data_IF_423957205730
#
_entry.id   IF_423957205730
#
_cell.length_a   1.000
_cell.length_b   1.000
_cell.length_c   1.000
_cell.angle_alpha   90.00
_cell.angle_beta   90.00
_cell.angle_gamma   90.00
#
_symmetry.space_group_name_H-M   'P 1'
#
loop_
_entity.id
_entity.type
_entity.pdbx_description
1 polymer ?
#
# COMPACT_ATOMS: atom_id res chain seq x y z
N UNK A 1 23.61 -16.99 54.86
CA UNK A 1 24.80 -17.21 53.44
C UNK A 1 23.54 -18.03 52.40
N UNK A 2 22.76 -18.83 52.66
CA UNK A 2 21.77 -19.48 51.52
C UNK A 2 21.40 -19.00 50.49
N UNK A 3 20.85 -17.30 51.06
CA UNK A 3 19.85 -16.44 50.04
C UNK A 3 20.74 -15.36 48.94
N UNK A 4 22.03 -15.40 49.32
CA UNK A 4 23.00 -14.70 48.69
C UNK A 4 23.46 -15.20 47.54
N UNK A 5 23.54 -16.67 47.64
CA UNK A 5 23.93 -17.49 46.48
C UNK A 5 23.24 -18.19 45.95
N UNK A 6 21.78 -17.68 45.67
CA UNK A 6 21.08 -17.35 44.95
C UNK A 6 20.63 -16.28 44.05
N UNK A 7 20.36 -15.21 44.69
CA UNK A 7 21.01 -14.15 43.36
C UNK A 7 22.06 -13.65 42.79
N UNK A 8 23.19 -14.15 42.96
CA UNK A 8 24.12 -14.32 42.36
C UNK A 8 24.23 -15.44 41.11
N UNK A 9 23.38 -16.88 41.01
CA UNK A 9 23.02 -17.34 40.14
C UNK A 9 22.02 -17.07 39.13
N UNK A 10 20.82 -16.06 39.47
CA UNK A 10 19.95 -15.68 38.75
C UNK A 10 20.77 -14.42 38.10
N UNK A 11 21.75 -13.75 38.34
CA UNK A 11 22.28 -12.81 37.52
C UNK A 11 23.34 -13.30 36.67
N UNK A 12 23.77 -14.34 36.51
CA UNK A 12 25.02 -15.05 35.78
C UNK A 12 24.17 -15.23 34.28
N UNK A 13 23.21 -16.30 35.18
CA UNK A 13 21.70 -16.72 34.41
C UNK A 13 21.43 -15.61 32.94
N UNK A 14 21.41 -14.30 33.42
CA UNK A 14 20.34 -13.29 32.54
C UNK A 14 21.91 -12.88 31.98
N UNK A 15 22.71 -12.42 32.81
CA UNK A 15 23.84 -11.87 32.04
C UNK A 15 24.13 -12.90 30.64
N UNK A 16 24.22 -13.99 30.54
CA UNK A 16 24.46 -14.84 29.36
C UNK A 16 23.39 -15.36 28.65
N UNK A 17 22.07 -14.69 29.23
CA UNK A 17 21.22 -14.61 28.48
C UNK A 17 20.67 -13.32 27.33
N UNK A 18 21.14 -12.48 28.01
CA UNK A 18 21.72 -11.54 26.94
C UNK A 18 22.94 -11.42 26.55
N UNK A 19 23.81 -12.11 26.68
CA UNK A 19 24.78 -12.54 25.62
C UNK A 19 24.49 -13.14 24.47
N UNK A 20 23.61 -13.95 24.40
CA UNK A 20 23.08 -14.47 23.19
C UNK A 20 22.55 -13.71 21.86
N UNK A 21 22.11 -12.44 22.41
CA UNK A 21 21.19 -11.93 21.15
C UNK A 21 22.06 -10.55 20.46
N UNK A 22 22.97 -10.59 20.76
CA UNK A 22 23.98 -10.21 19.89
C UNK A 22 24.86 -11.16 18.89
N UNK A 23 23.90 -11.63 18.31
CA UNK A 23 23.99 -12.78 16.82
C UNK A 23 23.97 -11.32 15.85
N UNK A 24 25.53 -11.06 15.07
CA UNK A 24 25.66 -9.89 14.21
C UNK A 24 25.10 -10.88 12.91
N UNK A 25 23.81 -10.09 12.08
CA UNK A 25 23.39 -10.54 11.16
C UNK A 25 24.00 -11.17 10.58
N UNK A 26 23.88 -13.05 10.23
CA UNK A 26 25.12 -13.61 9.55
C UNK A 26 24.04 -13.36 7.67
N UNK A 27 25.51 -12.48 7.05
CA UNK A 27 25.57 -12.12 6.07
C UNK A 27 24.89 -13.01 4.77
N UNK A 28 23.90 -13.44 4.18
CA UNK A 28 23.67 -14.23 3.79
C UNK A 28 23.41 -14.38 1.99
N UNK A 29 24.58 -13.68 1.63
CA UNK A 29 24.62 -13.72 0.13
C UNK A 29 26.19 -13.76 -0.30
N UNK A 30 26.62 -14.18 -1.66
CA UNK A 30 27.56 -14.91 -2.15
C UNK A 30 28.60 -13.98 -1.74
N UNK A 31 29.80 -14.89 -1.66
CA UNK A 31 30.91 -14.20 -1.46
C UNK A 31 31.78 -13.46 -2.14
N UNK A 32 31.12 -13.63 -3.96
CA UNK A 32 31.37 -12.91 -4.66
C UNK A 32 30.89 -11.48 -5.00
N UNK A 33 29.81 -11.18 -4.28
CA UNK A 33 29.17 -9.73 -3.90
C UNK A 33 29.86 -9.28 -2.58
N UNK A 34 30.44 -7.62 -2.69
CA UNK A 34 31.05 -7.09 -1.32
C UNK A 34 29.98 -5.86 -1.51
N UNK A 35 29.45 -4.99 -0.80
CA UNK A 35 28.06 -3.83 -0.02
C UNK A 35 29.22 -3.24 0.18
N UNK A 36 28.64 -1.82 -0.09
CA UNK A 36 29.35 -0.24 0.79
C UNK A 36 29.10 0.11 1.91
N UNK A 37 27.50 -0.59 2.35
CA UNK A 37 27.36 -0.40 3.59
C UNK A 37 25.92 -1.54 3.81
N UNK A 38 25.21 -1.63 4.84
CA UNK A 38 24.74 -2.43 5.71
C UNK A 38 23.06 -2.44 4.65
N UNK A 39 22.73 -1.18 4.16
CA UNK A 39 22.06 -1.13 3.59
C UNK A 39 21.69 -1.23 1.81
N UNK A 40 22.75 -2.16 1.94
CA UNK A 40 23.08 -2.31 0.54
C UNK A 40 22.78 -4.10 0.60
N UNK A 41 23.03 -4.77 1.85
CA UNK A 41 22.74 -6.19 2.13
C UNK A 41 21.38 -6.67 1.66
N UNK A 42 20.88 -6.14 1.62
CA UNK A 42 19.20 -6.76 0.97
C UNK A 42 19.26 -7.48 -0.30
N UNK A 43 19.81 -5.92 -0.87
CA UNK A 43 20.12 -5.92 -2.69
C UNK A 43 21.40 -7.19 -2.57
N UNK A 44 21.96 -7.54 -2.23
CA UNK A 44 23.15 -8.65 -1.93
C UNK A 44 22.47 -9.61 -2.18
N UNK A 45 21.72 -10.01 -1.20
CA UNK A 45 20.82 -11.04 -0.84
C UNK A 45 20.22 -11.42 -1.73
N UNK A 46 19.00 -10.34 -2.39
CA UNK A 46 18.17 -10.87 -3.88
C UNK A 46 19.01 -11.64 -5.06
N UNK A 47 20.32 -10.46 -5.28
CA UNK A 47 21.02 -10.75 -6.27
C UNK A 47 21.75 -12.60 -6.25
N UNK A 48 21.51 -12.69 -5.03
CA UNK A 48 22.46 -13.99 -5.09
C UNK A 48 21.34 -14.87 -5.14
N UNK A 49 20.39 -14.89 -4.03
CA UNK A 49 18.84 -15.77 -4.73
C UNK A 49 18.56 -16.15 -6.29
N UNK A 50 18.51 -14.68 -6.55
CA UNK A 50 18.03 -14.91 -8.30
C UNK A 50 19.10 -15.21 -8.92
N UNK A 51 20.57 -14.96 -9.27
CA UNK A 51 21.13 -15.74 -9.93
C UNK A 51 22.35 -16.99 -9.64
N UNK A 52 22.54 -17.14 -8.03
CA UNK A 52 22.70 -18.79 -7.64
C UNK A 52 24.22 -18.44 -7.93
N UNK A 53 24.40 -19.95 -8.94
CA UNK A 53 25.68 -20.08 -9.71
C UNK A 53 25.73 -18.95 -11.48
N UNK A 54 24.81 -18.98 -11.15
CA UNK A 54 25.05 -17.91 -12.64
C UNK A 54 25.84 -16.72 -12.66
N UNK A 55 26.12 -16.26 -11.17
CA UNK A 55 26.90 -15.24 -10.82
C UNK A 55 28.42 -15.38 -11.06
N UNK A 56 29.23 -14.85 -12.44
CA UNK A 56 30.75 -15.26 -12.67
C UNK A 56 31.21 -14.58 -12.25
N UNK A 57 31.15 -13.27 -12.13
CA UNK A 57 31.96 -11.88 -11.90
C UNK A 57 31.83 -11.76 -10.83
N UNK A 58 33.07 -11.07 -9.65
CA UNK A 58 32.78 -10.18 -8.22
C UNK A 58 31.85 -9.25 -8.51
N UNK A 59 31.11 -8.70 -7.68
CA UNK A 59 29.70 -7.82 -7.83
C UNK A 59 30.19 -7.12 -6.29
N UNK A 60 30.43 -5.62 -6.96
CA UNK A 60 30.27 -4.27 -5.96
C UNK A 60 29.22 -3.96 -5.56
N UNK A 61 28.24 -3.69 -4.61
CA UNK A 61 27.20 -3.13 -4.71
C UNK A 61 27.64 -1.78 -3.73
N UNK A 62 26.96 -0.24 -4.36
CA UNK A 62 27.56 0.64 -3.53
C UNK A 62 26.62 1.76 -3.10
N UNK A 63 26.06 2.49 -2.77
CA UNK A 63 24.99 3.32 -2.55
C UNK A 63 25.85 4.88 -2.31
N UNK A 64 25.01 5.76 -3.75
CA UNK A 64 25.57 7.28 -3.17
C UNK A 64 27.60 7.21 -3.17
N UNK A 65 27.71 8.10 -3.29
CA UNK A 65 29.31 8.38 -3.51
C UNK A 65 30.27 6.95 -2.80
N UNK A 66 30.00 6.04 -1.90
CA UNK A 66 30.55 5.10 -1.72
C UNK A 66 31.00 4.08 -2.78
N UNK A 67 30.90 4.39 -3.83
CA UNK A 67 31.14 3.25 -5.49
C UNK A 67 32.63 3.93 -6.02
N UNK A 68 33.12 5.11 -5.17
CA UNK A 68 34.66 5.87 -6.22
C UNK A 68 33.88 6.69 -7.64
N UNK A 69 32.36 6.35 -7.42
CA UNK A 69 31.82 6.97 -8.98
C UNK A 69 31.20 8.60 -8.41
N UNK A 70 31.41 9.17 -9.58
CA UNK A 70 30.55 10.46 -9.28
C UNK A 70 29.32 10.28 -9.81
N UNK A 71 28.62 10.20 -8.48
CA UNK A 71 26.41 10.34 -9.01
C UNK A 71 26.24 11.44 -8.69
N UNK A 72 27.10 12.70 -8.48
CA UNK A 72 26.22 13.91 -8.41
C UNK A 72 25.53 14.33 -8.80
N UNK A 73 25.79 14.10 -10.74
CA UNK A 73 24.90 14.56 -11.83
C UNK A 73 23.79 13.68 -11.94
N UNK A 74 23.46 12.38 -11.10
CA UNK A 74 22.46 11.75 -11.08
C UNK A 74 21.37 11.99 -10.89
N UNK A 75 19.99 12.14 -11.24
CA UNK A 75 18.63 11.97 -10.08
C UNK A 75 18.71 10.56 -8.85
N UNK A 76 17.22 10.94 -8.34
CA UNK A 76 17.23 9.77 -7.18
C UNK A 76 17.56 8.29 -7.96
N UNK A 77 16.83 8.15 -8.93
CA UNK A 77 16.78 6.95 -9.04
C UNK A 77 17.85 6.04 -10.18
N UNK A 78 19.01 7.73 -10.15
CA UNK A 78 20.52 7.20 -11.14
C UNK A 78 20.77 6.05 -10.27
N UNK A 79 21.59 5.89 -11.74
CA UNK A 79 22.55 4.43 -11.22
C UNK A 79 23.98 4.26 -12.75
N UNK A 80 24.85 3.60 -12.00
CA UNK A 80 25.88 2.90 -12.80
C UNK A 80 26.30 1.63 -12.80
N UNK A 81 26.20 0.72 -14.22
CA UNK A 81 26.85 -0.66 -13.93
C UNK A 81 28.16 -1.16 -14.62
N UNK A 82 29.24 -1.14 -13.93
CA UNK A 82 30.02 -1.37 -15.02
C UNK A 82 31.01 -2.56 -14.85
N UNK A 83 31.56 -3.02 -15.99
CA UNK A 83 32.17 -5.01 -15.71
C UNK A 83 33.38 -4.43 -16.62
N UNK A 84 34.64 -4.50 -15.77
CA UNK A 84 36.14 -4.57 -15.95
C UNK A 84 36.70 -5.97 -15.83
N UNK A 85 36.48 -6.73 -17.06
CA UNK A 85 37.00 -7.91 -16.82
C UNK A 85 36.14 -9.26 -15.75
N UNK A 86 36.74 -9.33 -14.88
CA UNK A 86 36.03 -10.50 -13.85
C UNK A 86 35.04 -9.62 -12.79
N UNK A 87 35.23 -8.35 -12.82
CA UNK A 87 34.61 -7.31 -11.57
C UNK A 87 33.49 -6.15 -11.69
N UNK A 88 32.33 -6.55 -11.81
CA UNK A 88 31.22 -5.57 -11.37
C UNK A 88 30.82 -4.55 -10.83
N UNK A 89 30.91 -3.35 -10.87
CA UNK A 89 30.54 -2.23 -9.93
C UNK A 89 29.00 -1.60 -10.21
N UNK A 90 28.13 -2.40 -9.36
CA UNK A 90 26.80 -1.41 -9.72
C UNK A 90 26.94 -0.37 -8.08
N UNK A 91 26.62 0.82 -9.11
CA UNK A 91 26.32 1.86 -7.73
C UNK A 91 24.85 2.45 -8.23
N UNK A 92 23.96 2.59 -7.00
CA UNK A 92 22.71 3.86 -7.30
C UNK A 92 23.08 4.81 -6.26
N UNK A 93 22.02 6.11 -6.93
CA UNK A 93 22.67 7.45 -6.54
C UNK A 93 21.72 7.24 -4.70
N UNK A 94 20.39 6.51 -4.60
CA UNK A 94 20.13 5.78 -3.52
C UNK A 94 19.76 4.22 -3.65
N UNK A 95 19.04 4.21 -2.34
CA UNK A 95 18.51 3.34 -2.63
C UNK A 95 17.78 2.34 -3.64
N UNK A 96 16.63 3.21 -4.53
CA UNK A 96 15.98 2.89 -5.79
C UNK A 96 16.72 2.76 -6.36
N UNK A 97 17.82 3.54 -7.04
CA UNK A 97 18.39 3.63 -7.95
C UNK A 97 19.66 2.11 -8.21
N UNK A 98 19.42 2.10 -7.02
CA UNK A 98 20.69 0.49 -6.45
C UNK A 98 19.87 -0.55 -6.99
N UNK A 99 17.90 -0.95 -6.35
CA UNK A 99 17.12 -1.62 -6.97
C UNK A 99 17.32 -1.99 -8.25
N UNK A 100 17.23 -0.56 -8.83
CA UNK A 100 17.05 -0.62 -10.44
C UNK A 100 18.42 -1.32 -11.03
N UNK A 101 19.48 -0.72 -10.80
CA UNK A 101 20.54 -1.42 -11.31
C UNK A 101 20.79 -2.82 -11.25
N UNK A 102 20.90 -3.38 -9.98
CA UNK A 102 20.70 -4.52 -9.51
C UNK A 102 19.55 -5.76 -10.27
N UNK A 103 18.39 -5.41 -10.49
CA UNK A 103 17.17 -5.60 -11.52
C UNK A 103 17.94 -5.81 -12.60
N UNK A 104 18.51 -4.78 -13.71
CA UNK A 104 18.65 -4.59 -14.74
C UNK A 104 20.11 -5.31 -15.28
N UNK A 105 21.41 -5.44 -13.99
CA UNK A 105 22.60 -6.40 -14.12
C UNK A 105 22.12 -7.83 -14.01
N UNK A 106 20.78 -8.32 -13.32
CA UNK A 106 20.66 -9.87 -13.70
C UNK A 106 19.90 -9.93 -14.67
N UNK A 107 19.03 -9.17 -15.01
CA UNK A 107 18.37 -9.13 -16.69
C UNK A 107 20.00 -9.64 -17.87
N UNK A 108 20.78 -8.64 -17.47
CA UNK A 108 21.69 -8.74 -18.69
C UNK A 108 22.76 -10.21 -17.82
N UNK A 109 23.11 -10.46 -16.91
CA UNK A 109 23.59 -11.92 -16.67
C UNK A 109 22.45 -12.99 -17.41
N UNK A 110 21.19 -12.91 -17.28
CA UNK A 110 20.39 -13.54 -17.52
C UNK A 110 20.15 -14.41 -19.09
N UNK A 111 20.59 -12.76 -20.00
CA UNK A 111 20.90 -12.58 -21.72
C UNK A 111 22.02 -12.84 -21.89
N UNK A 112 23.12 -13.12 -21.13
CA UNK A 112 24.41 -13.78 -21.36
C UNK A 112 25.08 -12.36 -22.34
N UNK A 113 25.11 -10.64 -21.14
CA UNK A 113 25.60 -9.80 -22.26
C UNK A 113 26.42 -9.53 -20.68
N UNK A 114 26.36 -9.94 -19.81
CA UNK A 114 26.86 -9.24 -18.49
C UNK A 114 28.58 -8.59 -18.45
N UNK A 115 29.58 -9.33 -19.49
CA UNK A 115 31.07 -9.93 -19.81
C UNK A 115 31.53 -8.50 -20.02
N UNK A 116 30.73 -6.86 -20.38
CA UNK A 116 31.33 -5.52 -20.64
C UNK A 116 30.37 -4.93 -20.73
N UNK A 117 29.61 -4.36 -19.33
CA UNK A 117 28.71 -3.57 -19.22
C UNK A 117 29.11 -2.29 -18.86
N UNK A 118 28.82 -0.87 -19.41
CA UNK A 118 29.07 0.26 -19.21
C UNK A 118 28.28 1.24 -19.27
N UNK A 119 27.11 1.00 -18.53
CA UNK A 119 25.70 1.43 -18.00
C UNK A 119 25.50 2.67 -17.67
N UNK A 120 25.64 3.69 -17.95
CA UNK A 120 24.90 4.80 -17.15
C UNK A 120 23.79 5.38 -17.20
N UNK A 121 21.96 5.43 -16.42
CA UNK A 121 21.18 5.41 -15.99
C UNK A 121 21.33 7.11 -15.46
N UNK A 122 20.50 7.93 -16.38
CA UNK A 122 20.48 8.96 -15.52
C UNK A 122 18.48 9.14 -15.77
N UNK A 123 18.42 9.36 -14.86
CA UNK A 123 16.99 9.41 -14.54
C UNK A 123 16.57 10.96 -14.89
N UNK A 124 16.73 11.66 -16.32
CA UNK A 124 16.55 12.76 -16.74
C UNK A 124 15.11 12.87 -16.58
N UNK A 125 14.32 14.04 -17.02
CA UNK A 125 13.23 14.64 -16.68
C UNK A 125 12.73 13.81 -18.05
N UNK A 126 11.15 12.84 -17.43
CA UNK A 126 11.01 12.17 -18.89
C UNK A 126 10.10 13.01 -19.78
N UNK A 127 9.88 14.00 -19.35
CA UNK A 127 8.78 14.63 -20.04
C UNK A 127 9.48 16.31 -20.15
N UNK A 128 10.10 16.47 -21.26
CA UNK A 128 10.41 17.74 -21.14
C UNK A 128 9.78 19.03 -21.59
N UNK A 129 8.21 18.71 -22.01
CA UNK A 129 7.46 20.04 -21.49
C UNK A 129 6.27 19.33 -21.20
N UNK A 130 5.21 19.56 -20.00
CA UNK A 130 3.77 19.56 -19.40
C UNK A 130 3.27 20.74 -19.93
N UNK A 131 2.06 20.55 -20.57
CA UNK A 131 0.62 21.25 -20.48
C UNK A 131 -0.17 20.50 -20.13
N UNK A 132 -1.12 21.56 -19.47
CA UNK A 132 -2.58 21.58 -19.45
C UNK A 132 -3.76 22.37 -19.92
N UNK A 133 -4.25 22.11 -20.61
CA UNK A 133 -5.02 22.92 -21.63
C UNK A 133 -3.85 23.93 -22.12
N UNK A 134 -3.14 23.81 -22.69
CA UNK A 134 -2.19 24.83 -23.74
C UNK A 134 -1.37 25.40 -22.70
N UNK A 135 -1.18 25.47 -21.65
CA UNK A 135 -0.28 26.07 -20.77
C UNK A 135 0.89 25.66 -19.41
N UNK A 136 1.95 25.78 -19.51
CA UNK A 136 3.10 24.76 -18.84
C UNK A 136 2.65 24.43 -17.84
N UNK A 137 3.06 23.22 -17.07
CA UNK A 137 2.94 23.06 -16.10
C UNK A 137 3.45 23.13 -14.75
N UNK A 138 4.24 24.17 -15.10
CA UNK A 138 5.48 25.23 -13.99
C UNK A 138 4.41 26.11 -13.30
N UNK A 139 3.83 26.59 -14.17
CA UNK A 139 2.58 27.83 -13.85
C UNK A 139 1.46 27.58 -13.20
N UNK A 140 1.60 26.48 -12.67
CA UNK A 140 -0.16 25.69 -11.66
C UNK A 140 0.36 25.56 -10.47
N UNK A 141 -0.07 25.54 -9.49
CA UNK A 141 -0.36 25.12 -8.38
C UNK A 141 -1.77 24.17 -7.47
N UNK A 142 -1.26 23.22 -6.71
CA UNK A 142 -2.58 22.80 -6.02
C UNK A 142 -3.34 23.57 -5.49
N UNK A 143 -4.68 23.50 -5.26
CA UNK A 143 -5.66 23.95 -4.16
C UNK A 143 -6.64 23.02 -3.73
N UNK A 144 -6.74 22.99 -2.43
CA UNK A 144 -7.46 21.87 -1.63
C UNK A 144 -7.53 22.31 -0.39
N UNK A 145 -9.05 21.89 -0.14
CA UNK A 145 -10.28 22.57 0.87
C UNK A 145 -9.70 22.59 1.99
N UNK A 146 -10.35 22.96 2.84
CA UNK A 146 -10.20 23.16 4.46
C UNK A 146 -10.38 21.83 5.06
N UNK A 147 -11.66 21.59 4.34
CA UNK A 147 -12.42 20.24 5.15
C UNK A 147 -11.37 19.39 4.13
N UNK A 148 -10.83 18.48 4.81
CA UNK A 148 -9.37 17.54 4.08
C UNK A 148 -9.26 16.36 4.96
N UNK A 149 -8.67 15.61 4.65
CA UNK A 149 -8.55 14.20 5.36
C UNK A 149 -6.81 14.04 5.12
N UNK A 150 -6.34 12.82 5.74
CA UNK A 150 -4.98 12.25 5.07
C UNK A 150 -4.61 11.90 3.89
N UNK A 151 -6.38 11.21 3.54
CA UNK A 151 -6.05 10.25 2.01
C UNK A 151 -5.68 11.29 0.99
N UNK A 152 -6.48 12.99 1.37
CA UNK A 152 -6.49 13.75 0.21
C UNK A 152 -4.92 14.35 -0.08
N UNK A 153 -4.12 14.63 1.45
CA UNK A 153 -2.80 15.02 1.52
C UNK A 153 -2.00 14.14 0.99
N UNK A 154 -2.45 12.83 1.28
CA UNK A 154 -1.47 11.29 0.13
C UNK A 154 -1.50 11.66 -0.97
N UNK A 155 -3.00 11.65 -1.52
CA UNK A 155 -2.63 11.97 -2.79
C UNK A 155 -2.15 12.90 -3.80
N UNK A 156 -2.31 14.33 -2.91
CA UNK A 156 -1.25 15.34 -3.23
C UNK A 156 -0.27 15.10 -3.75
N UNK A 157 0.69 14.71 -2.28
CA UNK A 157 1.86 14.99 -2.50
C UNK A 157 2.59 13.45 -3.69
N UNK A 158 1.77 12.33 -3.46
CA UNK A 158 1.96 11.57 -4.63
C UNK A 158 2.07 12.34 -5.90
N UNK A 159 0.93 12.78 -6.41
CA UNK A 159 0.93 13.55 -7.48
C UNK A 159 1.90 14.68 -7.44
N UNK A 160 2.30 15.38 -6.83
CA UNK A 160 3.50 16.23 -6.91
C UNK A 160 4.84 15.12 -6.95
N UNK A 161 5.25 14.41 -6.37
CA UNK A 161 6.19 13.21 -6.66
C UNK A 161 5.96 13.13 -7.46
N UNK A 162 5.21 12.31 -8.47
CA UNK A 162 5.16 12.07 -9.72
C UNK A 162 5.16 12.98 -10.61
N UNK A 163 4.61 14.33 -10.77
CA UNK A 163 5.00 15.23 -11.58
C UNK A 163 6.01 16.30 -11.62
N UNK A 164 7.33 15.91 -10.95
CA UNK A 164 8.02 16.27 -10.62
C UNK A 164 9.02 15.04 -10.86
N UNK A 165 8.99 13.86 -11.05
CA UNK A 165 9.86 13.16 -11.33
C UNK A 165 9.77 12.98 -12.96
N UNK A 166 8.34 13.06 -13.14
CA UNK A 166 8.17 13.37 -14.66
C UNK A 166 8.91 14.39 -15.37
N UNK A 167 8.74 15.90 -14.78
CA UNK A 167 8.82 16.64 -15.60
C UNK A 167 10.08 18.06 -14.90
N UNK A 168 10.37 17.26 -13.73
CA UNK A 168 11.50 17.89 -12.73
C UNK A 168 10.18 19.66 -12.07
N UNK A 169 9.26 19.63 -12.52
CA UNK A 169 8.98 20.54 -11.69
C UNK A 169 7.96 20.32 -10.55
N UNK A 170 8.03 20.98 -9.67
CA UNK A 170 7.59 20.73 -8.13
C UNK A 170 6.68 22.17 -7.82
N UNK A 171 5.56 21.13 -7.89
CA UNK A 171 4.44 21.95 -7.76
C UNK A 171 4.05 22.39 -6.27
N UNK A 172 3.78 23.46 -6.03
CA UNK A 172 3.57 23.93 -4.84
C UNK A 172 1.79 23.22 -4.38
N UNK A 173 1.66 23.36 -3.02
CA UNK A 173 -0.06 22.93 -2.61
C UNK A 173 -0.42 24.03 -1.69
N UNK A 174 -1.39 24.51 -1.33
CA UNK A 174 -1.77 25.19 -0.75
C UNK A 174 -3.26 25.00 0.38
N UNK A 175 -3.90 24.89 0.75
CA UNK A 175 -5.72 24.91 1.83
C UNK A 175 -6.06 26.53 1.27
N UNK A 176 -6.90 25.78 0.90
CA UNK A 176 -8.04 27.05 0.50
C UNK A 176 -8.63 26.82 -1.28
N UNK A 177 -9.24 26.91 -1.58
CA UNK A 177 -9.95 27.13 -3.17
C UNK A 177 -9.70 28.33 -3.38
N UNK A 178 -8.97 29.41 -3.88
CA UNK A 178 -8.64 30.84 -4.55
C UNK A 178 -9.26 31.39 -6.10
N UNK A 179 -9.99 29.54 -6.54
CA UNK A 179 -10.04 29.76 -7.79
C UNK A 179 -9.50 30.54 -8.99
N UNK A 180 -8.02 30.31 -8.47
CA UNK A 180 -6.86 31.12 -10.06
C UNK A 180 -6.79 30.01 -11.09
N UNK A 181 -6.33 31.06 -12.19
CA UNK A 181 -6.96 29.92 -13.88
C UNK A 181 -6.12 28.89 -13.91
N UNK A 182 -4.65 28.67 -12.91
CA UNK A 182 -3.41 28.16 -13.78
C UNK A 182 -4.05 26.79 -12.32
N UNK A 183 -4.50 26.18 -11.62
CA UNK A 183 -4.74 25.36 -10.76
C UNK A 183 -4.68 24.05 -10.49
N UNK A 184 -4.68 23.37 -9.92
CA UNK A 184 -4.87 22.03 -10.09
C UNK A 184 -5.72 21.55 -8.89
N UNK A 185 -7.09 21.79 -8.80
CA UNK A 185 -7.96 21.55 -7.10
C UNK A 185 -8.27 20.15 -7.15
N UNK A 186 -8.41 19.74 -5.91
CA UNK A 186 -9.15 18.85 -5.36
C UNK A 186 -9.95 18.80 -4.53
N UNK A 187 -11.08 18.14 -4.78
CA UNK A 187 -12.01 18.84 -4.31
C UNK A 187 -13.29 17.69 -3.85
N UNK A 188 -13.96 17.75 -3.18
CA UNK A 188 -15.01 16.90 -2.64
C UNK A 188 -16.54 16.85 -3.52
N UNK A 189 -16.90 16.07 -4.14
CA UNK A 189 -18.10 15.87 -4.58
C UNK A 189 -19.60 15.48 -4.24
N UNK A 190 -20.53 16.47 -4.47
CA UNK A 190 -21.98 15.89 -3.73
C UNK A 190 -22.51 14.96 -4.98
N UNK A 191 -21.76 14.82 -5.94
CA UNK A 191 -22.43 13.64 -7.00
C UNK A 191 -22.67 12.28 -6.94
N UNK A 192 -23.67 12.53 -6.36
CA UNK A 192 -24.25 10.45 -6.00
C UNK A 192 -23.85 9.50 -6.80
N UNK A 193 -23.27 9.44 -8.23
CA UNK A 193 -22.89 8.35 -9.35
C UNK A 193 -21.28 8.35 -9.04
N UNK A 194 -20.63 9.43 -8.03
CA UNK A 194 -18.82 9.03 -7.43
C UNK A 194 -19.19 8.50 -6.55
N UNK A 195 -20.49 7.85 -5.67
CA UNK A 195 -20.30 7.21 -4.44
C UNK A 195 -19.14 6.21 -4.22
N UNK A 196 -19.07 5.99 -3.11
CA UNK A 196 -17.39 5.17 -2.82
C UNK A 196 -16.27 5.77 -3.59
N UNK A 197 -15.76 5.03 -3.88
CA UNK A 197 -14.14 5.54 -4.78
C UNK A 197 -14.26 6.00 -6.15
N UNK A 198 -15.67 6.45 -6.13
CA UNK A 198 -15.78 7.50 -7.86
C UNK A 198 -15.30 8.78 -7.77
N UNK A 199 -14.69 8.56 -9.00
CA UNK A 199 -13.78 9.98 -9.34
C UNK A 199 -14.32 10.46 -10.42
N UNK A 200 -13.78 12.08 -10.76
CA UNK A 200 -14.03 12.55 -12.26
C UNK A 200 -12.79 13.42 -12.24
N UNK A 201 -11.97 13.53 -13.38
CA UNK A 201 -11.46 15.00 -13.65
C UNK A 201 -11.89 15.13 -14.61
N UNK A 202 -11.52 16.62 -14.80
CA UNK A 202 -12.02 17.72 -15.65
C UNK A 202 -11.58 18.99 -16.00
N UNK A 203 -11.22 19.51 -17.07
CA UNK A 203 -10.97 21.16 -17.14
C UNK A 203 -12.33 22.08 -16.56
N UNK A 204 -12.50 22.96 -15.98
CA UNK A 204 -12.66 24.54 -15.76
C UNK A 204 -12.37 25.41 -15.51
N UNK A 205 -12.02 25.96 -17.89
CA UNK A 205 -11.40 26.42 -18.28
C UNK A 205 -9.66 25.77 -18.23
N UNK A 206 -8.92 26.84 -18.13
CA UNK A 206 -7.48 26.10 -17.42
C UNK A 206 -6.96 25.69 -16.47
N UNK A 207 -8.42 25.36 -15.54
CA UNK A 207 -8.09 24.58 -14.38
C UNK A 207 -7.89 23.00 -14.29
N UNK A 208 -7.44 21.94 -13.72
CA UNK A 208 -7.52 21.16 -14.13
C UNK A 208 -8.12 20.94 -12.48
N UNK A 209 -9.44 19.91 -12.19
CA UNK A 209 -10.31 19.58 -11.17
C UNK A 209 -10.11 18.00 -10.86
N UNK A 210 -10.11 17.40 -9.71
CA UNK A 210 -10.02 16.28 -9.54
C UNK A 210 -11.05 15.75 -8.19
N UNK A 211 -11.93 15.10 -8.69
CA UNK A 211 -12.55 15.24 -7.57
C UNK A 211 -13.86 13.73 -7.25
N UNK A 212 -13.62 13.80 -6.16
CA UNK A 212 -14.74 12.53 -5.81
C UNK A 212 -15.69 12.47 -4.39
N UNK A 213 -16.49 11.58 -4.01
CA UNK A 213 -17.65 11.86 -3.26
C UNK A 213 -16.78 11.37 -1.91
N UNK A 214 -15.56 10.80 -1.91
CA UNK A 214 -14.38 10.33 -0.77
C UNK A 214 -13.19 10.90 -1.56
N UNK A 215 -12.28 11.09 -0.26
CA UNK A 215 -11.28 11.50 -0.25
C UNK A 215 -10.46 10.35 -1.24
N UNK A 216 -10.37 9.14 -0.79
CA UNK A 216 -9.91 8.10 -1.88
C UNK A 216 -10.35 8.31 -3.03
N UNK A 217 -11.31 8.31 -3.24
CA UNK A 217 -11.99 9.02 -4.78
C UNK A 217 -11.15 9.91 -5.47
N UNK A 218 -10.91 10.62 -4.78
CA UNK A 218 -9.79 12.06 -5.69
C UNK A 218 -8.55 11.33 -5.65
N UNK A 219 -8.18 10.46 -4.96
CA UNK A 219 -6.78 9.65 -4.82
C UNK A 219 -6.80 9.04 -6.31
N UNK A 220 -7.65 8.13 -6.72
CA UNK A 220 -8.07 7.51 -7.78
C UNK A 220 -7.56 8.58 -8.78
N UNK A 221 -8.81 9.50 -8.97
CA UNK A 221 -8.81 10.19 -9.86
C UNK A 221 -7.57 11.13 -10.47
N UNK A 222 -6.38 11.40 -8.97
CA UNK A 222 -5.49 11.57 -9.29
C UNK A 222 -4.44 10.81 -10.06
N UNK A 223 -4.52 9.47 -9.81
CA UNK A 223 -3.72 8.30 -10.13
C UNK A 223 -4.18 7.95 -11.93
N UNK A 224 -5.62 7.65 -12.29
CA UNK A 224 -6.13 7.78 -13.32
C UNK A 224 -5.64 8.83 -14.26
N UNK A 225 -5.64 9.96 -13.69
CA UNK A 225 -5.04 11.30 -14.32
C UNK A 225 -3.54 10.71 -14.96
N UNK A 226 -2.81 10.64 -14.14
CA UNK A 226 -1.01 10.11 -14.73
C UNK A 226 -1.21 9.17 -15.04
N UNK A 227 -2.25 7.99 -15.41
CA UNK A 227 -2.27 6.73 -16.06
C UNK A 227 -2.45 6.97 -17.55
N UNK A 228 -3.70 7.80 -17.39
CA UNK A 228 -4.30 7.99 -18.70
C UNK A 228 -3.80 9.24 -19.89
N UNK A 229 -3.24 10.60 -18.85
CA UNK A 229 -2.71 11.76 -20.01
C UNK A 229 -1.31 11.62 -19.57
N UNK A 230 -0.77 10.94 -18.62
CA UNK A 230 0.60 10.74 -19.23
C UNK A 230 1.44 9.33 -19.45
N UNK A 231 0.53 8.61 -19.44
CA UNK A 231 0.49 7.18 -19.86
C UNK A 231 1.34 6.17 -18.40
N UNK A 232 2.01 7.58 -17.57
CA UNK A 232 2.27 6.59 -16.42
C UNK A 232 1.88 5.15 -16.08
N UNK A 233 2.52 4.35 -15.44
CA UNK A 233 2.28 3.14 -15.45
C UNK A 233 2.77 2.37 -13.81
N UNK A 234 1.94 2.04 -13.26
CA UNK A 234 2.37 0.93 -11.98
C UNK A 234 2.42 -0.02 -12.34
N UNK A 235 3.99 -1.07 -11.93
CA UNK A 235 3.80 -2.12 -12.06
C UNK A 235 3.81 -3.40 -11.60
N UNK A 236 4.87 -2.56 -10.27
CA UNK A 236 5.34 -3.65 -9.09
C UNK A 236 5.21 -2.68 -7.80
N UNK A 237 5.70 -3.07 -6.57
CA UNK A 237 6.00 -2.04 -5.88
C UNK A 237 7.32 -1.48 -6.08
N UNK A 238 7.31 -0.21 -5.82
CA UNK A 238 8.57 0.92 -6.14
C UNK A 238 8.50 0.71 -7.92
N UNK A 239 8.28 0.11 -8.57
CA UNK A 239 8.63 0.09 -9.73
C UNK A 239 7.84 0.86 -10.62
N UNK A 240 7.72 1.30 -11.47
CA UNK A 240 6.86 2.41 -11.88
C UNK A 240 7.12 2.89 -13.61
N UNK A 241 6.49 2.82 -14.58
CA UNK A 241 6.66 3.07 -16.25
C UNK A 241 6.53 4.59 -16.39
N UNK A 242 7.22 5.22 -16.42
CA UNK A 242 7.05 7.12 -17.33
C UNK A 242 7.50 6.47 -18.61
N UNK A 243 6.59 7.04 -19.66
CA UNK A 243 7.14 7.63 -21.02
C UNK A 243 7.81 8.61 -21.32
N UNK A 244 8.90 8.61 -22.50
CA UNK A 244 9.68 9.58 -22.59
C UNK A 244 9.24 10.74 -23.63
N UNK A 245 8.93 11.50 -23.86
CA UNK A 245 7.89 12.58 -24.27
C UNK A 245 8.70 13.99 -24.30
N UNK A 246 8.71 14.73 -25.77
CA UNK A 246 9.37 16.15 -25.87
C UNK A 246 8.28 16.95 -25.48
N UNK A 247 6.46 16.61 -25.52
CA UNK A 247 5.46 17.14 -25.26
C UNK A 247 4.15 16.14 -24.77
N UNK A 248 3.94 16.48 -23.81
CA UNK A 248 2.55 16.37 -23.66
C UNK A 248 1.42 17.59 -23.72
N UNK A 249 0.79 17.63 -24.15
CA UNK A 249 -0.21 18.58 -24.10
C UNK A 249 -2.01 17.97 -23.69
N UNK A 250 -1.99 17.90 -22.56
CA UNK A 250 -3.51 17.61 -22.07
C UNK A 250 -4.71 18.26 -22.47
N UNK A 251 -5.60 18.13 -22.99
CA UNK A 251 -6.37 18.72 -23.88
C UNK A 251 -7.36 19.83 -23.04
N UNK A 252 -8.20 20.73 -22.64
CA UNK A 252 -9.15 21.67 -21.76
C UNK A 252 -10.59 20.89 -22.06
N UNK A 253 -10.32 20.15 -23.37
CA UNK A 253 -11.49 18.73 -23.31
C UNK A 253 -11.63 17.61 -22.20
N UNK A 254 -10.51 17.29 -22.32
CA UNK A 254 -10.09 16.09 -21.44
C UNK A 254 -11.37 16.05 -20.02
N UNK A 255 -11.98 15.04 -20.20
CA UNK A 255 -13.13 14.30 -19.05
C UNK A 255 -12.82 13.24 -18.58
N UNK A 256 -12.88 12.48 -17.82
CA UNK A 256 -13.38 11.51 -17.22
C UNK A 256 -13.73 11.29 -16.18
N UNK A 257 -14.80 10.18 -15.71
CA UNK A 257 -15.86 9.90 -15.04
C UNK A 257 -16.29 8.48 -14.66
N UNK A 258 -16.19 8.14 -13.42
CA UNK A 258 -15.42 6.31 -12.86
C UNK A 258 -15.92 6.13 -12.14
N UNK A 259 -16.70 5.36 -11.37
CA UNK A 259 -16.86 4.23 -10.24
C UNK A 259 -16.25 3.13 -10.47
N UNK A 260 -15.42 2.44 -9.42
CA UNK A 260 -15.24 1.26 -9.20
C UNK A 260 -16.84 0.62 -9.35
N UNK A 261 -16.59 -0.87 -9.62
CA UNK A 261 -17.62 -1.96 -9.84
C UNK A 261 -17.94 -2.51 -8.08
N UNK A 262 -17.07 -2.73 -7.67
CA UNK A 262 -17.04 -3.13 -6.47
C UNK A 262 -17.38 -1.92 -5.28
N UNK A 263 -17.57 -1.80 -3.91
CA UNK A 263 -17.14 -1.73 -2.74
C UNK A 263 -16.00 -1.35 -2.32
N UNK A 264 -15.40 -2.49 -2.09
CA UNK A 264 -14.18 -2.76 -1.86
C UNK A 264 -13.59 -3.62 -2.86
N UNK A 265 -12.30 -3.17 -2.71
CA UNK A 265 -11.33 -4.04 -3.54
C UNK A 265 -10.20 -4.62 -2.41
N UNK A 266 -10.11 -5.28 -2.17
CA UNK A 266 -8.28 -6.00 -1.30
C UNK A 266 -7.73 -7.01 -1.94
N UNK A 267 -6.89 -6.92 -2.74
CA UNK A 267 -6.18 -8.02 -3.33
C UNK A 267 -4.95 -8.45 -2.23
N UNK A 268 -5.49 -10.19 -2.05
CA UNK A 268 -4.62 -10.73 -1.38
C UNK A 268 -3.45 -11.28 -1.62
N UNK A 269 -2.55 -10.33 -2.65
CA UNK A 269 -1.48 -10.46 -3.45
C UNK A 269 -0.54 -10.74 -2.99
N UNK A 270 0.48 -11.25 -2.70
CA UNK A 270 1.81 -11.48 -2.22
C UNK A 270 2.83 -10.91 -3.61
N UNK A 271 3.12 -9.64 -3.16
CA UNK A 271 4.09 -8.77 -3.45
C UNK A 271 3.34 -7.63 -3.63
N UNK A 272 2.32 -7.21 -3.55
CA UNK A 272 1.76 -6.03 -3.86
C UNK A 272 1.45 -5.40 -2.23
N UNK A 273 2.18 -5.68 -1.19
CA UNK A 273 1.90 -5.28 -0.31
C UNK A 273 2.41 -3.99 -0.32
N UNK A 274 2.59 -2.93 -1.18
CA UNK A 274 2.95 -1.47 -1.08
C UNK A 274 1.69 -1.09 -1.13
N UNK A 275 1.45 -0.61 -0.65
CA UNK A 275 0.23 0.73 0.00
C UNK A 275 -0.16 1.45 -1.61
N UNK A 276 0.99 2.27 -2.30
CA UNK A 276 0.53 2.74 -2.89
C UNK A 276 0.36 1.69 -4.32
N UNK A 277 1.47 0.79 -4.57
CA UNK A 277 1.33 0.30 -5.86
C UNK A 277 -0.42 -0.27 -5.97
N UNK A 278 -0.99 -1.00 -4.67
CA UNK A 278 -2.68 -1.28 -4.97
C UNK A 278 -3.09 -0.03 -5.31
N UNK A 279 -3.17 0.96 -4.81
CA UNK A 279 -4.10 2.31 -4.70
C UNK A 279 -3.98 2.43 -6.15
N UNK A 280 -2.71 2.75 -6.89
CA UNK A 280 -2.03 3.14 -8.15
C UNK A 280 -2.66 2.26 -8.96
N UNK A 281 -2.90 1.46 -8.73
CA UNK A 281 -3.75 -0.15 -9.99
C UNK A 281 -5.31 0.08 -9.52
N UNK A 282 -5.39 0.81 -9.15
CA UNK A 282 -6.84 0.75 -8.35
C UNK A 282 -7.68 -0.52 -8.37
N UNK A 283 -6.66 -1.23 -7.24
CA UNK A 283 -7.45 -2.23 -6.56
C UNK A 283 -7.42 -2.61 -5.07
N UNK A 284 -7.73 -1.46 -5.00
CA UNK A 284 -8.46 -0.60 -3.45
C UNK A 284 -7.24 -1.05 -2.56
N UNK A 285 -7.65 -0.64 -1.32
CA UNK A 285 -7.05 -0.31 -0.41
C UNK A 285 -7.33 -1.39 0.93
N UNK A 286 -6.05 -2.11 1.47
CA UNK A 286 -5.77 -3.06 2.25
C UNK A 286 -5.98 -2.89 3.51
N UNK A 287 -6.49 -2.29 4.73
CA UNK A 287 -5.85 -2.20 6.15
C UNK A 287 -5.21 -1.18 6.14
N UNK A 288 -4.83 -0.19 5.57
CA UNK A 288 -3.90 1.38 5.98
C UNK A 288 -4.83 1.94 5.49
N UNK A 289 -4.54 2.83 6.78
CA UNK A 289 -4.83 4.45 6.61
C UNK A 289 -5.47 5.51 5.43
N UNK A 290 -5.32 4.85 4.34
CA UNK A 290 -5.96 5.76 3.38
C UNK A 290 -7.70 5.34 2.57
N UNK A 291 -8.31 4.92 3.32
CA UNK A 291 -9.68 4.70 2.76
C UNK A 291 -10.90 4.03 4.46
N UNK A 292 -11.78 4.26 3.48
CA UNK A 292 -12.81 3.17 4.86
C UNK A 292 -11.81 2.70 5.39
N UNK A 293 -11.83 2.48 6.46
CA UNK A 293 -11.01 1.74 7.92
C UNK A 293 -12.25 0.30 7.97
N UNK A 294 -11.50 -0.99 7.85
CA UNK A 294 -11.70 -2.09 8.37
C UNK A 294 -11.72 -2.06 9.89
N UNK A 295 -12.98 -1.88 10.31
CA UNK A 295 -13.08 -1.93 12.04
C UNK A 295 -11.77 -2.66 12.66
N UNK A 296 -11.92 -3.98 11.75
CA UNK A 296 -10.90 -5.14 12.87
C UNK A 296 -10.33 -6.01 11.29
N UNK A 297 -9.25 -6.32 11.53
CA UNK A 297 -8.48 -7.47 10.50
C UNK A 297 -8.98 -8.66 10.32
N UNK A 298 -8.66 -9.20 9.27
CA UNK A 298 -8.63 -10.54 8.62
C UNK A 298 -9.43 -11.56 9.81
N UNK A 299 -10.24 -12.59 9.72
CA UNK A 299 -11.15 -13.36 10.79
C UNK A 299 -11.46 -12.76 11.98
N UNK A 300 -12.24 -11.25 12.09
CA UNK A 300 -13.04 -10.38 12.72
C UNK A 300 -13.26 -11.05 13.86
N UNK A 301 -14.04 -12.43 14.10
CA UNK A 301 -14.69 -12.98 14.63
C UNK A 301 -14.04 -13.33 15.90
N UNK A 302 -12.56 -13.44 15.77
CA UNK A 302 -12.11 -14.21 16.79
C UNK A 302 -11.14 -12.74 17.83
N UNK A 303 -11.41 -11.71 17.42
CA UNK A 303 -10.89 -10.54 17.73
C UNK A 303 -12.02 -9.92 18.52
N UNK A 304 -13.26 -10.60 18.89
CA UNK A 304 -14.27 -9.75 19.26
C UNK A 304 -14.47 -10.49 20.86
N UNK A 305 -15.18 -9.60 21.81
CA UNK A 305 -14.92 -10.44 23.56
C UNK A 305 -16.06 -11.06 23.04
N UNK A 306 -16.47 -12.17 22.46
CA UNK A 306 -17.77 -13.18 22.91
C UNK A 306 -17.48 -13.71 23.74
N UNK A 307 -17.22 -13.48 25.14
CA UNK A 307 -17.20 -14.21 26.40
C UNK A 307 -17.31 -15.35 26.94
N UNK A 308 -16.37 -15.90 25.92
CA UNK A 308 -15.44 -16.92 26.57
C UNK A 308 -15.30 -17.91 26.03
N UNK A 309 -15.84 -18.98 25.00
CA UNK A 309 -15.74 -20.15 25.08
C UNK A 309 -15.42 -20.16 23.62
N UNK A 310 -13.64 -20.37 23.14
CA UNK A 310 -13.53 -21.16 21.65
C UNK A 310 -14.06 -22.64 21.62
N UNK A 311 -15.50 -23.01 21.14
CA UNK A 311 -15.85 -24.36 20.64
C UNK A 311 -14.23 -25.30 20.65
N UNK A 312 -14.61 -26.89 21.02
CA UNK A 312 -13.44 -27.80 20.79
C UNK A 312 -13.10 -27.12 19.37
N UNK A 313 -13.50 -26.72 18.64
CA UNK A 313 -13.29 -26.48 17.35
C UNK A 313 -12.84 -25.11 16.46
N UNK A 314 -12.26 -24.35 17.74
CA UNK A 314 -11.37 -23.30 17.36
C UNK A 314 -12.66 -21.73 16.42
N UNK A 315 -14.43 -22.45 16.43
CA UNK A 315 -15.00 -21.30 16.10
C UNK A 315 -15.95 -21.25 17.11
N UNK A 316 -16.78 -20.01 16.91
CA UNK A 316 -17.85 -19.71 17.63
C UNK A 316 -19.51 -20.59 17.73
N UNK A 317 -19.60 -20.19 18.52
CA UNK A 317 -21.57 -21.11 18.47
C UNK A 317 -22.34 -19.92 18.02
N UNK A 318 -22.99 -20.30 16.62
CA UNK A 318 -23.44 -19.26 15.94
C UNK A 318 -24.89 -19.03 16.42
N UNK A 319 -25.60 -20.21 16.92
CA UNK A 319 -26.90 -20.25 17.62
C UNK A 319 -26.85 -19.83 19.22
N UNK A 320 -25.94 -19.23 19.44
CA UNK A 320 -25.60 -18.85 20.87
C UNK A 320 -26.13 -17.30 20.83
N UNK A 321 -26.81 -17.05 21.96
CA UNK A 321 -27.44 -15.65 21.95
C UNK A 321 -26.59 -14.59 22.48
N UNK A 322 -25.95 -15.27 24.03
CA UNK A 322 -25.33 -14.39 24.50
C UNK A 322 -24.10 -14.21 24.09
N UNK A 323 -23.03 -15.32 23.04
CA UNK A 323 -21.98 -15.28 21.81
C UNK A 323 -22.55 -14.36 21.23
N UNK A 324 -23.77 -13.97 20.04
CA UNK A 324 -24.02 -13.08 19.40
C UNK A 324 -24.24 -11.82 20.16
N UNK A 325 -24.70 -11.44 21.39
CA UNK A 325 -24.70 -10.15 21.42
C UNK A 325 -23.53 -9.87 22.42
N UNK A 326 -22.58 -10.51 22.94
CA UNK A 326 -21.28 -10.11 23.35
C UNK A 326 -20.53 -9.72 22.44
N UNK A 327 -20.64 -10.04 20.57
CA UNK A 327 -20.03 -10.00 19.89
C UNK A 327 -20.91 -8.40 19.09
N UNK A 328 -22.20 -8.25 19.19
CA UNK A 328 -22.60 -6.95 18.80
C UNK A 328 -22.32 -6.10 19.84
N UNK A 329 -22.33 -5.81 21.05
CA UNK A 329 -21.97 -5.04 22.01
C UNK A 329 -20.50 -4.80 22.13
N UNK A 330 -19.66 -5.60 21.84
CA UNK A 330 -18.30 -5.10 21.35
C UNK A 330 -18.12 -4.43 19.94
N UNK A 331 -18.86 -4.92 18.80
CA UNK A 331 -18.94 -3.84 17.52
C UNK A 331 -19.22 -2.42 18.02
N UNK A 332 -20.72 -2.65 18.86
CA UNK A 332 -21.41 -0.99 19.27
C UNK A 332 -20.13 -0.20 20.05
N UNK A 333 -19.73 -0.75 20.78
CA UNK A 333 -18.23 -0.28 21.68
C UNK A 333 -17.59 0.28 20.71
N UNK A 334 -16.95 -0.21 19.59
CA UNK A 334 -16.08 -0.06 18.76
C UNK A 334 -16.21 1.43 17.66
N UNK A 335 -17.80 0.81 17.22
CA UNK A 335 -18.34 2.27 16.56
C UNK A 335 -18.01 3.72 17.57
N UNK A 336 -19.23 2.92 18.40
CA UNK A 336 -19.23 4.57 19.06
C UNK A 336 -17.95 5.34 19.62
N UNK A 337 -17.19 4.38 20.10
CA UNK A 337 -15.12 4.98 20.37
C UNK A 337 -15.36 5.70 18.90
N UNK A 338 -15.14 5.32 17.39
CA UNK A 338 -14.57 5.79 16.70
C UNK A 338 -15.57 6.71 16.39
N UNK A 339 -16.83 7.23 16.40
CA UNK A 339 -17.75 7.86 16.20
C UNK A 339 -17.50 9.41 17.69
N UNK A 340 -17.05 9.18 18.67
CA UNK A 340 -16.36 9.97 19.98
C UNK A 340 -15.18 10.37 19.51
N UNK A 341 -14.10 9.70 18.48
CA UNK A 341 -13.18 10.02 18.06
C UNK A 341 -13.23 10.94 17.23
N UNK A 342 -14.51 11.63 16.43
CA UNK A 342 -15.04 12.27 15.43
C UNK A 342 -14.77 11.48 14.04
N UNK A 343 -14.91 10.42 13.63
CA UNK A 343 -14.33 9.46 12.58
C UNK A 343 -16.25 9.74 12.14
N UNK A 344 -16.49 9.28 10.96
CA UNK A 344 -17.52 9.24 10.36
C UNK A 344 -17.74 7.96 9.50
N UNK A 345 -18.99 7.32 9.18
CA UNK A 345 -19.45 5.80 8.74
C UNK A 345 -19.29 6.63 7.86
N UNK A 346 -18.97 5.42 6.67
CA UNK A 346 -19.09 5.37 5.15
C UNK A 346 -18.11 6.64 4.86
N UNK A 347 -17.20 7.30 5.25
CA UNK A 347 -16.13 7.77 4.98
C UNK A 347 -14.64 7.77 5.54
N UNK A 348 -14.73 7.44 6.63
CA UNK A 348 -13.49 6.86 7.47
C UNK A 348 -13.51 5.88 7.98
N UNK A 349 -14.55 4.94 8.07
CA UNK A 349 -14.62 3.28 8.63
C UNK A 349 -15.91 3.08 7.91
N UNK A 350 -16.23 1.51 7.08
CA UNK A 350 -17.74 1.03 6.41
C UNK A 350 -17.70 -0.44 6.79
N UNK A 351 -16.46 -0.63 6.71
CA UNK A 351 -16.98 -2.55 6.53
C UNK A 351 -16.78 -3.02 8.39
N UNK A 352 -17.19 -3.82 8.92
CA UNK A 352 -16.80 -4.40 9.83
C UNK A 352 -16.78 -6.17 8.83
N UNK A 353 -15.68 -6.44 10.02
CA UNK A 353 -15.48 -7.82 9.42
C UNK A 353 -15.66 -8.71 10.62
N UNK A 354 -16.95 -9.55 10.80
CA UNK A 354 -17.13 -10.44 11.23
C UNK A 354 -16.96 -12.10 10.52
N UNK A 355 -15.68 -12.00 9.60
CA UNK A 355 -15.36 -12.95 8.86
C UNK A 355 -15.32 -14.42 9.95
N UNK A 356 -15.33 -15.32 9.83
CA UNK A 356 -15.05 -16.87 10.30
C UNK A 356 -13.53 -16.80 10.59
N UNK A 357 -12.90 -17.93 11.59
CA UNK A 357 -11.63 -18.55 11.75
C UNK A 357 -11.21 -19.22 10.50
N UNK A 358 -9.69 -19.11 9.92
CA UNK A 358 -9.39 -19.57 8.78
C UNK A 358 -8.85 -21.11 8.96
N UNK A 359 -10.62 -22.12 9.44
CA UNK A 359 -10.09 -23.23 9.63
C UNK A 359 -11.43 -24.53 9.17
N UNK A 360 -11.31 -25.63 9.13
CA UNK A 360 -12.61 -26.78 8.57
C UNK A 360 -13.59 -26.80 9.26
N UNK A 361 -13.17 -26.56 10.73
CA UNK A 361 -14.07 -26.66 12.03
C UNK A 361 -14.86 -25.40 11.63
N UNK A 362 -16.34 -26.40 12.46
CA UNK A 362 -17.86 -25.99 12.79
C UNK A 362 -18.35 -25.60 13.77
N UNK A 363 -18.97 -24.96 15.03
CA UNK A 363 -20.11 -25.87 16.12
C UNK A 363 -21.02 -26.86 16.13
N UNK A 364 -21.10 -27.96 16.60
CA UNK A 364 -21.46 -29.26 16.17
C UNK A 364 -23.06 -29.39 17.14
N UNK A 365 -23.36 -27.82 17.93
CA UNK A 365 -24.36 -28.28 19.00
C UNK A 365 -25.69 -28.52 18.05
N UNK A 366 -26.34 -28.85 18.84
CA UNK A 366 -28.24 -29.41 17.99
C UNK A 366 -28.46 -27.78 17.34
N UNK A 367 -28.38 -26.43 18.13
CA UNK A 367 -28.87 -25.27 16.97
C UNK A 367 -27.81 -24.73 15.88
N UNK A 368 -26.94 -25.35 15.89
CA UNK A 368 -25.95 -24.37 14.57
C UNK A 368 -26.09 -26.18 13.58
N UNK A 369 -26.42 -27.20 13.74
CA UNK A 369 -26.35 -28.74 13.20
C UNK A 369 -28.11 -28.58 12.74
N UNK A 370 -29.38 -27.68 13.43
CA UNK A 370 -30.09 -27.52 13.15
C UNK A 370 -30.57 -26.63 11.83
N UNK A 371 -29.68 -25.47 12.15
CA UNK A 371 -29.59 -24.12 11.10
C UNK A 371 -29.08 -24.42 9.46
N UNK A 372 -27.60 -25.60 10.06
CA UNK A 372 -27.56 -26.19 9.06
C UNK A 372 -28.31 -27.05 8.33
N UNK A 373 -28.82 -27.69 8.61
CA UNK A 373 -29.55 -28.82 7.64
C UNK A 373 -30.85 -27.99 7.00
N UNK A 374 -31.42 -27.21 7.69
CA UNK A 374 -32.35 -25.83 6.66
C UNK A 374 -31.88 -25.58 6.03
N UNK A 375 -30.34 -24.81 5.59
CA UNK A 375 -29.57 -24.36 4.86
C UNK A 375 -28.84 -25.37 3.90
N UNK A 376 -29.65 -26.72 3.67
CA UNK A 376 -29.14 -27.50 2.38
C UNK A 376 -28.02 -28.24 2.88
N UNK A 377 -27.38 -28.74 4.47
CA UNK A 377 -26.34 -29.01 4.62
C UNK A 377 -24.97 -28.19 4.62
N UNK A 378 -25.10 -27.37 4.49
CA UNK A 378 -24.12 -26.26 4.18
C UNK A 378 -23.59 -25.26 5.64
N UNK A 379 -22.06 -25.64 5.87
CA UNK A 379 -21.95 -24.43 7.15
C UNK A 379 -22.01 -23.15 6.91
N UNK A 380 -21.39 -22.61 5.81
CA UNK A 380 -21.67 -21.49 5.22
C UNK A 380 -23.06 -20.05 5.68
N UNK A 381 -24.21 -21.53 5.56
CA UNK A 381 -25.39 -21.29 5.43
C UNK A 381 -26.00 -20.74 7.42
N UNK A 382 -24.82 -21.21 8.08
CA UNK A 382 -25.13 -20.41 9.50
C UNK A 382 -24.78 -19.50 9.60
N UNK A 383 -23.10 -19.66 9.44
CA UNK A 383 -22.54 -18.08 9.16
C UNK A 383 -23.61 -17.17 8.89
N UNK A 384 -23.42 -17.19 7.49
CA UNK A 384 -24.33 -16.23 6.87
C UNK A 384 -25.82 -16.10 7.70
N UNK A 385 -26.59 -16.78 8.21
CA UNK A 385 -27.69 -16.38 8.83
C UNK A 385 -27.32 -15.72 10.26
N UNK A 386 -26.11 -16.05 10.74
CA UNK A 386 -25.72 -15.34 12.16
C UNK A 386 -25.09 -13.62 11.81
N UNK A 387 -24.25 -14.20 10.59
CA UNK A 387 -24.14 -12.39 10.20
C UNK A 387 -25.23 -11.57 9.77
N UNK A 388 -26.57 -11.85 8.79
CA UNK A 388 -28.08 -11.48 8.51
C UNK A 388 -28.19 -11.06 10.43
N UNK A 389 -28.66 -11.54 10.95
CA UNK A 389 -29.45 -11.87 12.28
C UNK A 389 -28.02 -10.19 13.13
N UNK A 390 -27.03 -10.48 12.86
CA UNK A 390 -26.00 -9.85 13.92
C UNK A 390 -26.13 -8.03 12.90
N UNK A 391 -26.34 -8.01 11.60
CA UNK A 391 -26.91 -6.70 10.56
C UNK A 391 -27.91 -6.27 10.83
N UNK A 392 -28.53 -6.94 11.11
CA UNK A 392 -30.39 -6.52 11.11
C UNK A 392 -30.31 -5.52 12.95
N UNK A 393 -29.64 -6.38 13.90
CA UNK A 393 -30.11 -5.70 14.73
C UNK A 393 -28.65 -4.40 15.30
N UNK A 394 -27.70 -4.49 14.70
CA UNK A 394 -26.54 -3.16 14.48
C UNK A 394 -27.10 -2.10 13.59
N UNK A 395 -28.16 -2.53 12.62
CA UNK A 395 -27.99 -1.49 11.62
C UNK A 395 -29.79 -0.57 12.41
N UNK A 396 -30.30 -1.27 13.42
CA UNK A 396 -31.11 -0.11 14.58
C UNK A 396 -30.79 1.32 14.80
N UNK A 397 -29.34 0.82 15.30
CA UNK A 397 -28.89 2.03 15.70
C UNK A 397 -27.80 2.57 14.78
N UNK A 398 -27.47 1.93 14.14
CA UNK A 398 -25.91 2.48 13.12
C UNK A 398 -26.38 1.55 11.59
N UNK A 399 -26.62 3.49 10.79
CA UNK A 399 -26.84 2.86 9.11
C UNK A 399 -25.29 3.03 8.21
N UNK A 400 -25.50 2.58 7.26
CA UNK A 400 -24.36 2.45 6.11
C UNK A 400 -23.45 1.46 6.42
N UNK A 401 -23.14 0.75 7.07
CA UNK A 401 -21.77 -0.15 7.65
C UNK A 401 -22.57 -1.29 6.52
N UNK A 402 -21.23 -1.56 6.28
CA UNK A 402 -21.40 -3.57 5.57
C UNK A 402 -20.76 -4.17 6.44
N UNK A 403 -20.49 -5.92 6.04
CA UNK A 403 -20.31 -6.71 6.78
C UNK A 403 -19.49 -7.39 5.92
N UNK A 404 -18.31 -8.16 6.33
CA UNK A 404 -16.99 -9.12 5.51
C UNK A 404 -17.35 -10.17 6.20
N UNK A 405 -17.49 -11.14 5.55
CA UNK A 405 -17.86 -12.70 6.25
C UNK A 405 -16.83 -13.62 4.61
N UNK A 406 -16.45 -14.39 5.17
CA UNK A 406 -15.75 -15.39 3.89
C UNK A 406 -16.85 -16.76 3.95
N UNK A 407 -17.78 -16.95 2.94
CA UNK A 407 -18.65 -18.00 2.48
C UNK A 407 -18.32 -18.93 1.71
#
# INVERSE_FOLDING_TARGET
MKRLISLALCCVIAASAFASCAQTPVKNFSPKITVSSSEADTYASWLTNRLGDSLENSVYLALGNDSGIDLSNFENDGYVIRTDGASTVIAGKTASGLDMAVRKYANEVDAGRADALDIAYHEGNRIDELRLAGTNIAEYAIEYPAEHNENMLYAISQFQMLIKKATGVELSSSEGITKRAHAIEFRHSDDAALRDDGYRYFFEGSRLVIEGAVARGCMYGAWFFLEKELDWRSLTYGNSYLPEAELIDVSADTEEKTRPIFELLNPYLLGYDGTFATEASGLGNTYQSYGPDIAVASHGLQTYKWGGYYTEYLQICYTDEDVRANIRDDIESNIAAKLAAGSVIGLDFKFIDIAQGDNGYYCRCTGCMKVMKEEGGATSGVVVRFANTLEEEISETYDGLMYLIYA
#
